data_IF_669720328203
#
_entry.id   IF_669720328203
#
_cell.length_a   1.000
_cell.length_b   1.000
_cell.length_c   1.000
_cell.angle_alpha   90.00
_cell.angle_beta   90.00
_cell.angle_gamma   90.00
#
_symmetry.space_group_name_H-M   'P 1'
#
loop_
_entity.id
_entity.type
_entity.pdbx_description
1 polymer ?
#
# COMPACT_ATOMS: atom_id res chain seq x y z
N UNK A 1 6.78 -5.43 -7.49
CA UNK A 1 6.06 -5.01 -6.84
C UNK A 1 5.74 -5.54 -5.74
N UNK A 2 5.74 -5.13 -4.53
CA UNK A 2 5.16 -5.74 -3.22
C UNK A 2 3.86 -6.39 -3.28
N UNK A 3 3.56 -7.76 -3.12
CA UNK A 3 2.21 -8.54 -3.08
C UNK A 3 2.60 -9.35 -1.88
N UNK A 4 1.11 -9.88 -1.29
CA UNK A 4 1.32 -11.02 -1.11
C UNK A 4 1.40 -12.35 -1.45
N UNK A 5 2.60 -13.21 -1.17
CA UNK A 5 2.34 -14.28 -2.16
C UNK A 5 1.44 -15.23 -1.78
N UNK A 6 0.99 -15.59 -1.01
CA UNK A 6 -0.72 -16.09 -1.08
C UNK A 6 -1.66 -15.65 -0.07
N UNK A 7 -3.05 -15.87 -0.38
CA UNK A 7 -4.10 -15.03 0.28
C UNK A 7 -5.13 -16.19 -0.01
N UNK A 8 -5.80 -16.52 1.40
CA UNK A 8 -6.65 -17.31 1.13
C UNK A 8 -8.07 -16.95 0.29
N UNK A 9 -8.62 -16.24 0.11
CA UNK A 9 -9.88 -15.26 -0.46
C UNK A 9 -8.80 -14.18 -1.62
N UNK A 10 -9.26 -14.69 -2.74
CA UNK A 10 -9.20 -13.60 -3.93
C UNK A 10 -9.68 -12.31 -3.95
N UNK A 11 -10.80 -12.16 -3.56
CA UNK A 11 -11.85 -10.60 -3.24
C UNK A 11 -11.90 -10.73 -2.01
N UNK A 12 -11.64 -8.97 -1.47
CA UNK A 12 -11.63 -8.62 -0.11
C UNK A 12 -12.96 -7.52 -0.35
N UNK A 13 -13.69 -7.30 0.71
CA UNK A 13 -14.14 -5.67 1.04
C UNK A 13 -13.24 -4.79 1.43
N UNK A 14 -13.21 -3.09 0.00
CA UNK A 14 -12.37 -2.62 0.88
C UNK A 14 -12.39 -2.17 2.72
N UNK A 15 -13.66 -2.16 2.79
CA UNK A 15 -13.67 -1.79 4.46
C UNK A 15 -13.31 -0.09 4.37
N UNK A 16 -13.42 0.71 5.61
CA UNK A 16 -13.40 2.24 5.59
C UNK A 16 -12.18 2.08 6.53
N UNK A 17 -11.59 3.76 5.86
CA UNK A 17 -10.50 3.96 6.47
C UNK A 17 -11.02 5.28 7.65
N UNK A 18 -10.70 5.04 8.62
CA UNK A 18 -11.52 6.60 10.00
C UNK A 18 -10.07 6.07 10.86
N UNK A 19 -10.47 6.79 11.80
CA UNK A 19 -9.06 7.36 12.67
C UNK A 19 -8.08 7.39 12.41
N UNK A 20 -7.02 7.50 13.75
CA UNK A 20 -5.92 7.20 13.82
C UNK A 20 -5.52 5.60 14.23
N UNK A 21 -4.26 5.77 13.29
CA UNK A 21 -3.49 4.34 13.48
C UNK A 21 -3.17 3.84 14.75
N UNK A 22 -3.74 2.95 15.20
CA UNK A 22 -3.75 1.91 16.46
C UNK A 22 -2.03 1.57 16.92
N UNK A 23 -1.58 0.84 15.93
CA UNK A 23 0.06 0.96 15.33
C UNK A 23 0.87 1.49 14.55
N UNK A 24 1.89 1.27 15.03
CA UNK A 24 3.15 1.72 14.21
C UNK A 24 3.38 2.78 14.05
N UNK A 25 2.63 3.83 14.71
CA UNK A 25 2.63 5.41 14.84
C UNK A 25 4.11 5.74 15.66
N UNK A 26 4.98 4.93 16.00
CA UNK A 26 6.26 5.33 16.84
C UNK A 26 7.55 4.99 16.25
N UNK A 27 8.71 5.10 16.17
CA UNK A 27 9.21 5.43 15.31
C UNK A 27 10.25 4.21 15.76
N UNK A 28 10.53 3.04 15.41
CA UNK A 28 11.10 1.83 16.07
C UNK A 28 11.92 1.62 15.26
N UNK A 29 12.89 1.86 14.11
CA UNK A 29 13.99 1.97 13.20
C UNK A 29 14.65 3.38 12.68
N UNK A 30 16.13 3.22 12.70
CA UNK A 30 16.86 4.71 12.35
C UNK A 30 16.59 5.95 13.57
N UNK A 31 16.91 6.82 12.82
CA UNK A 31 16.71 8.50 13.64
C UNK A 31 15.70 8.94 12.86
N UNK A 32 15.21 8.94 11.99
CA UNK A 32 14.25 9.96 11.01
C UNK A 32 13.34 9.32 10.57
N UNK A 33 12.03 9.71 10.88
CA UNK A 33 10.37 8.89 10.00
C UNK A 33 9.93 9.99 8.95
N UNK A 34 8.81 9.41 8.46
CA UNK A 34 7.99 10.09 7.73
C UNK A 34 6.62 9.21 8.31
N UNK A 35 5.68 10.46 8.99
CA UNK A 35 4.28 9.90 9.17
C UNK A 35 3.28 10.63 8.51
N UNK A 36 2.09 9.86 8.37
CA UNK A 36 0.92 10.69 7.87
C UNK A 36 0.44 11.35 8.20
N UNK A 37 -0.41 12.23 7.91
CA UNK A 37 -1.36 13.02 8.82
C UNK A 37 -2.69 12.99 8.79
N UNK A 38 -2.54 12.44 7.37
CA UNK A 38 -3.90 12.21 6.85
C UNK A 38 -4.34 10.75 6.45
N UNK A 39 -5.65 10.31 6.36
CA UNK A 39 -6.46 8.76 6.65
C UNK A 39 -6.44 8.66 4.36
N UNK A 40 -5.38 8.01 3.84
CA UNK A 40 -5.19 7.33 2.74
C UNK A 40 -5.18 5.90 2.59
N UNK A 41 -5.12 5.37 1.20
CA UNK A 41 -5.03 4.14 0.62
C UNK A 41 -3.55 4.26 -0.14
N UNK A 42 -2.13 3.44 0.11
CA UNK A 42 -1.24 3.84 -0.62
C UNK A 42 -1.17 2.65 -1.34
N UNK A 43 -1.36 2.43 -2.32
CA UNK A 43 -0.41 1.47 -3.46
C UNK A 43 1.17 1.27 -3.61
N UNK A 44 1.35 -0.23 -3.73
CA UNK A 44 2.58 -0.40 -3.70
C UNK A 44 3.50 0.30 -5.21
N UNK A 45 2.97 0.81 -5.88
CA UNK A 45 3.39 1.95 -7.49
C UNK A 45 3.99 2.99 -6.14
N UNK A 46 3.34 3.85 -5.32
CA UNK A 46 3.17 4.43 -4.69
C UNK A 46 4.74 4.53 -3.63
N UNK A 47 4.77 3.29 -2.83
CA UNK A 47 5.44 3.27 -2.07
C UNK A 47 7.15 2.93 -3.16
N UNK A 48 6.63 2.07 -4.07
CA UNK A 48 8.15 2.15 -4.64
C UNK A 48 9.06 3.37 -5.32
N UNK A 49 7.76 4.15 -5.38
CA UNK A 49 8.43 5.51 -6.15
C UNK A 49 8.81 6.34 -5.07
N UNK A 50 8.29 6.48 -3.97
CA UNK A 50 8.59 6.83 -3.01
C UNK A 50 10.60 6.28 -2.16
N UNK A 51 10.51 4.90 -2.00
CA UNK A 51 11.58 4.28 -2.02
C UNK A 51 12.68 4.69 -3.49
N UNK A 52 12.07 4.76 -4.43
CA UNK A 52 13.49 4.94 -5.50
C UNK A 52 13.70 6.29 -4.97
N UNK A 53 13.02 7.51 -4.91
CA UNK A 53 13.02 9.01 -4.82
C UNK A 53 14.40 9.14 -3.66
N UNK A 54 13.64 8.71 -2.50
CA UNK A 54 14.25 8.48 -1.24
C UNK A 54 15.97 8.04 -1.11
N UNK A 55 16.08 6.88 -2.05
CA UNK A 55 17.82 5.94 -2.04
C UNK A 55 18.41 6.81 -3.26
N UNK A 56 17.72 7.49 -4.14
CA UNK A 56 17.93 8.21 -5.45
C UNK A 56 18.84 9.42 -4.76
N UNK A 57 17.84 10.30 -4.25
CA UNK A 57 18.77 11.59 -3.36
C UNK A 57 19.52 11.45 -2.59
N UNK A 58 19.66 10.33 -1.79
CA UNK A 58 20.82 10.10 -0.75
C UNK A 58 21.79 9.57 -1.26
N UNK A 59 21.74 9.75 -2.28
CA UNK A 59 22.93 8.89 -3.59
C UNK A 59 23.16 7.49 -3.21
N UNK A 60 22.03 6.67 -2.57
CA UNK A 60 22.18 5.06 -2.15
C UNK A 60 23.01 5.32 -0.65
N UNK A 61 23.42 6.17 -0.18
CA UNK A 61 24.14 6.18 1.26
C UNK A 61 23.23 5.88 2.45
N UNK A 62 23.26 5.13 3.48
CA UNK A 62 22.55 4.96 3.98
C UNK A 62 21.58 3.59 4.04
N UNK A 63 20.78 3.84 4.93
CA UNK A 63 19.59 2.57 5.16
C UNK A 63 18.00 3.05 5.20
N UNK A 64 17.19 2.67 4.54
CA UNK A 64 15.23 3.17 4.19
C UNK A 64 14.66 2.06 4.77
N UNK A 65 14.09 1.95 5.54
CA UNK A 65 12.62 1.15 6.50
C UNK A 65 11.48 1.22 5.87
N UNK A 66 10.91 0.41 5.12
CA UNK A 66 9.47 0.56 4.64
C UNK A 66 8.71 -0.12 5.65
N UNK A 67 7.79 0.53 6.35
CA UNK A 67 6.95 0.34 7.47
C UNK A 67 5.37 -0.20 6.59
N UNK A 68 5.25 0.02 6.11
CA UNK A 68 3.67 -0.37 5.10
C UNK A 68 3.60 -1.41 4.33
N UNK A 69 2.98 -1.99 4.00
CA UNK A 69 2.70 -3.36 2.96
C UNK A 69 1.33 -3.40 2.56
N UNK A 70 1.61 -3.23 1.36
CA UNK A 70 -0.03 -3.51 0.70
C UNK A 70 -0.61 -5.03 0.35
N UNK A 71 -1.35 -5.34 1.51
CA UNK A 71 -1.90 -6.39 1.91
C UNK A 71 -3.43 -6.71 1.12
N UNK A 72 -4.01 -5.33 1.41
CA UNK A 72 -5.30 -5.78 0.73
C UNK A 72 -5.59 -5.40 -0.71
N UNK A 73 -6.18 -6.64 -1.65
CA UNK A 73 -6.67 -6.21 -2.53
C UNK A 73 -7.38 -5.46 -3.05
N UNK A 74 -7.47 -4.78 -4.13
CA UNK A 74 -8.27 -4.39 -4.87
C UNK A 74 -9.13 -4.71 -6.00
N UNK A 75 -10.03 -5.32 -6.55
CA UNK A 75 -10.73 -5.18 -7.94
C UNK A 75 -11.09 -3.89 -8.41
N UNK A 76 -11.17 -4.20 -9.24
CA UNK A 76 -11.94 -3.37 -10.81
C UNK A 76 -12.55 -4.08 -11.77
N UNK A 77 -14.09 -3.98 -12.45
CA UNK A 77 -14.54 -4.49 -13.41
C UNK A 77 -13.55 -3.85 -14.96
N UNK A 78 -13.86 -4.83 -15.93
CA UNK A 78 -13.21 -4.10 -17.59
C UNK A 78 -14.08 -2.81 -17.95
N UNK A 79 -13.04 -2.43 -18.87
CA UNK A 79 -13.75 -1.59 -19.12
C UNK A 79 -14.83 -2.21 -19.98
N UNK A 80 -16.17 -1.46 -20.23
CA UNK A 80 -17.45 -1.55 -21.32
C UNK A 80 -18.04 -2.48 -21.00
N UNK A 81 -18.20 -3.20 -19.60
CA UNK A 81 -18.83 -4.20 -19.16
C UNK A 81 -20.35 -3.72 -17.87
N UNK A 82 -21.43 -4.15 -18.09
CA UNK A 82 -22.70 -3.66 -17.56
C UNK A 82 -22.61 -3.77 -15.96
N UNK A 83 -23.05 -3.87 -15.21
CA UNK A 83 -23.27 -3.86 -13.78
C UNK A 83 -23.89 -5.36 -14.00
N UNK A 84 -23.98 -5.94 -12.44
CA UNK A 84 -24.19 -7.34 -12.50
C UNK A 84 -22.92 -8.70 -12.72
N UNK A 85 -23.06 -9.68 -12.87
CA UNK A 85 -22.21 -10.95 -13.03
C UNK A 85 -21.47 -11.22 -12.15
N UNK A 86 -21.17 -10.80 -10.84
CA UNK A 86 -20.51 -11.05 -10.10
C UNK A 86 -19.22 -10.11 -9.72
N UNK A 87 -17.78 -10.10 -9.02
CA UNK A 87 -17.48 -9.02 -8.92
C UNK A 87 -15.72 -9.28 -9.38
N UNK A 88 -15.28 -8.21 -10.14
CA UNK A 88 -13.94 -8.29 -11.06
C UNK A 88 -12.96 -8.52 -10.35
N UNK A 89 -11.96 -8.82 -11.06
CA UNK A 89 -10.69 -9.84 -10.82
C UNK A 89 -9.74 -8.02 -10.15
N UNK A 90 -8.72 -8.72 -9.32
CA UNK A 90 -7.92 -8.17 -8.76
C UNK A 90 -7.01 -7.13 -9.72
N UNK A 91 -7.08 -5.84 -9.18
CA UNK A 91 -6.20 -4.63 -10.23
C UNK A 91 -4.58 -4.94 -9.97
N UNK A 92 -4.28 -4.95 -10.85
CA UNK A 92 -2.06 -5.01 -10.68
C UNK A 92 -1.84 -4.11 -10.38
#
# INVERSE_FOLDING_TARGET
MMQPKKTKFRKAHKGRIHGVASSGATLAFGQFGLKATEPERVTARQIEAARRALTRHMKRAGRVWIRVFPDVPVSKKPAEVRMGSGKGDRKS
#
